data_IF_393796068480
#
_entry.id   IF_393796068480
#
_cell.length_a   1.000
_cell.length_b   1.000
_cell.length_c   1.000
_cell.angle_alpha   90.00
_cell.angle_beta   90.00
_cell.angle_gamma   90.00
#
_symmetry.space_group_name_H-M   'P 1'
#
loop_
_entity.id
_entity.type
_entity.pdbx_description
1 polymer ?
#
# COMPACT_ATOMS: atom_id res chain seq x y z
N UNK A 1 31.71 65.02 -8.69
CA UNK A 1 31.44 64.68 -7.11
C UNK A 1 30.47 63.69 -7.67
N UNK A 2 30.70 61.86 -7.62
CA UNK A 2 30.05 61.21 -8.05
C UNK A 2 29.91 60.73 -6.36
N UNK A 3 28.67 60.52 -6.04
CA UNK A 3 28.18 60.41 -4.60
C UNK A 3 27.80 58.77 -4.22
N UNK A 4 28.53 57.91 -4.52
CA UNK A 4 28.00 56.41 -4.25
C UNK A 4 27.29 56.05 -2.82
N UNK A 5 26.53 56.37 -2.46
CA UNK A 5 25.44 56.26 -1.89
C UNK A 5 25.23 54.51 -1.80
N UNK A 6 26.20 54.15 -0.59
CA UNK A 6 26.47 52.69 0.23
C UNK A 6 25.07 52.36 0.43
N UNK A 7 24.69 51.66 0.35
CA UNK A 7 23.23 51.19 1.13
C UNK A 7 23.56 50.43 2.02
N UNK A 8 23.37 51.16 3.59
CA UNK A 8 23.57 50.08 4.33
C UNK A 8 22.87 48.96 4.66
N UNK A 9 23.34 47.85 3.94
CA UNK A 9 22.77 46.47 4.07
C UNK A 9 22.60 45.97 5.45
N UNK A 10 21.44 46.33 6.15
CA UNK A 10 21.28 45.54 7.99
C UNK A 10 20.99 43.80 7.78
N UNK A 11 22.32 43.45 7.99
CA UNK A 11 22.50 41.49 7.77
C UNK A 11 21.69 41.48 8.85
N UNK A 12 21.03 41.61 10.01
CA UNK A 12 20.54 42.02 11.63
C UNK A 12 19.31 41.65 10.64
N UNK A 13 18.46 42.44 10.46
CA UNK A 13 16.87 42.52 9.72
C UNK A 13 16.55 41.10 8.98
N UNK A 14 17.76 40.47 7.93
CA UNK A 14 17.47 40.20 7.31
C UNK A 14 17.76 38.67 7.68
N UNK A 15 18.62 38.63 8.02
CA UNK A 15 18.64 37.59 9.92
C UNK A 15 17.38 36.96 9.84
N UNK A 16 16.66 38.30 11.04
CA UNK A 16 15.74 38.37 11.88
C UNK A 16 14.51 37.45 10.73
N UNK A 17 13.91 38.30 9.67
CA UNK A 17 13.31 37.65 8.99
C UNK A 17 13.45 36.46 8.01
N UNK A 18 14.70 35.51 7.75
CA UNK A 18 15.00 34.54 7.55
C UNK A 18 14.71 33.82 8.56
N UNK A 19 14.92 34.28 10.32
CA UNK A 19 14.66 32.91 11.30
C UNK A 19 13.13 33.12 11.63
N UNK A 20 12.50 34.02 11.28
CA UNK A 20 11.05 34.22 11.05
C UNK A 20 10.28 32.94 10.12
N UNK A 21 11.12 33.03 8.89
CA UNK A 21 10.70 32.59 7.27
C UNK A 21 10.83 30.94 8.07
N UNK A 22 11.61 30.74 8.26
CA UNK A 22 12.29 29.56 8.69
C UNK A 22 11.02 29.12 10.02
N UNK A 23 10.94 29.36 10.70
CA UNK A 23 10.00 28.86 12.04
C UNK A 23 8.55 28.61 11.58
N UNK A 24 7.99 29.78 10.97
CA UNK A 24 6.37 29.34 10.09
C UNK A 24 6.55 28.76 9.19
N UNK A 25 7.98 28.19 8.26
CA UNK A 25 7.97 26.80 7.83
C UNK A 25 7.50 25.49 8.51
N UNK A 26 8.74 25.55 9.16
CA UNK A 26 9.00 24.34 10.39
C UNK A 26 7.51 24.31 11.05
N UNK A 27 6.87 25.33 11.58
CA UNK A 27 5.29 25.32 11.91
C UNK A 27 4.15 24.47 11.13
N UNK A 28 4.37 25.43 9.76
CA UNK A 28 3.55 24.93 9.02
C UNK A 28 3.31 23.17 8.61
N UNK A 29 4.88 22.57 8.57
CA UNK A 29 5.06 21.57 8.64
C UNK A 29 4.26 20.82 9.44
N UNK A 30 5.21 20.55 11.04
CA UNK A 30 4.78 20.33 12.07
C UNK A 30 2.82 20.19 12.07
N UNK A 31 2.39 21.31 12.06
CA UNK A 31 0.95 21.51 11.83
C UNK A 31 0.20 20.37 10.86
N UNK A 32 0.70 20.09 9.51
CA UNK A 32 0.54 19.89 8.67
C UNK A 32 0.50 18.16 8.99
N UNK A 33 1.80 17.91 9.92
CA UNK A 33 1.68 16.34 9.67
C UNK A 33 0.77 16.27 11.36
N UNK A 34 0.45 16.72 11.84
CA UNK A 34 -0.37 16.27 12.95
C UNK A 34 -1.57 16.32 12.82
N UNK A 35 -2.14 17.16 11.47
CA UNK A 35 -3.32 17.17 10.62
C UNK A 35 -3.36 15.92 9.84
N UNK A 36 -2.37 15.72 9.12
CA UNK A 36 -2.51 13.98 8.59
C UNK A 36 -2.64 12.96 9.67
N UNK A 37 -1.99 12.56 10.53
CA UNK A 37 -1.96 11.90 11.79
C UNK A 37 -3.68 11.51 12.30
N UNK A 38 -3.83 13.34 12.47
CA UNK A 38 -5.30 12.82 13.25
C UNK A 38 -6.40 12.13 12.23
N UNK A 39 -6.26 12.61 10.55
CA UNK A 39 -7.07 11.87 9.47
C UNK A 39 -6.69 10.44 9.09
N UNK A 40 -5.73 9.93 9.54
CA UNK A 40 -5.41 8.63 9.60
C UNK A 40 -6.58 7.83 10.04
N UNK A 41 -6.92 6.81 9.28
CA UNK A 41 -8.37 5.67 9.67
C UNK A 41 -7.27 4.91 10.81
N UNK A 42 -8.33 4.91 11.85
CA UNK A 42 -7.37 4.03 13.12
C UNK A 42 -8.46 2.69 13.13
N UNK A 43 -9.87 2.33 12.78
CA UNK A 43 -10.63 1.74 12.68
C UNK A 43 -9.95 0.61 11.08
N UNK A 44 -9.53 -0.39 11.39
CA UNK A 44 -9.36 -1.28 10.58
C UNK A 44 -11.16 -1.59 9.79
N UNK A 45 -11.39 -1.11 8.88
CA UNK A 45 -12.92 -1.00 8.26
C UNK A 45 -12.77 -2.83 8.22
N UNK A 46 -13.70 -2.85 9.21
CA UNK A 46 -14.20 -4.69 9.12
C UNK A 46 -15.09 -5.02 8.21
N UNK A 47 -14.49 -4.80 7.14
CA UNK A 47 -15.62 -4.65 6.03
C UNK A 47 -15.88 -6.58 5.83
N UNK A 48 -16.83 -7.22 6.81
CA UNK A 48 -17.16 -8.70 6.60
C UNK A 48 -17.87 -8.64 4.95
N UNK A 49 -17.58 -8.30 4.20
CA UNK A 49 -18.62 -8.39 2.70
C UNK A 49 -17.35 -9.63 2.34
N UNK A 50 -18.65 -10.66 1.96
CA UNK A 50 -17.72 -11.72 1.39
C UNK A 50 -17.43 -11.42 -0.52
N UNK A 51 -16.55 -11.27 -0.88
CA UNK A 51 -16.61 -11.30 -2.57
C UNK A 51 -15.95 -12.54 -3.02
N UNK A 52 -15.96 -12.80 -4.66
CA UNK A 52 -15.92 -14.26 -5.31
C UNK A 52 -14.30 -14.91 -4.51
N UNK A 53 -13.21 -13.57 -5.24
CA UNK A 53 -11.87 -13.64 -4.86
C UNK A 53 -11.61 -12.76 -4.19
N UNK A 54 -10.25 -13.02 -3.70
CA UNK A 54 -9.20 -12.20 -3.05
C UNK A 54 -8.29 -11.97 -4.22
N UNK A 55 -7.61 -10.75 -4.26
CA UNK A 55 -6.51 -10.78 -5.65
C UNK A 55 -5.15 -10.10 -4.55
N UNK A 56 -4.19 -10.18 -4.37
CA UNK A 56 -2.57 -10.20 -3.78
C UNK A 56 -2.00 -9.50 -5.07
N UNK A 57 -1.96 -8.02 -4.82
CA UNK A 57 -0.63 -7.82 -6.14
C UNK A 57 0.83 -7.91 -5.52
N UNK A 58 1.61 -8.04 -6.45
CA UNK A 58 2.37 -8.29 -5.94
C UNK A 58 3.11 -7.22 -4.91
N UNK A 59 4.17 -7.78 -4.09
CA UNK A 59 5.26 -6.92 -3.33
C UNK A 59 5.12 -6.80 -1.74
N UNK A 60 5.29 -7.48 -0.96
CA UNK A 60 5.27 -7.70 0.02
C UNK A 60 4.67 -8.71 1.44
N UNK A 61 5.31 -9.43 2.27
CA UNK A 61 4.91 -10.52 2.84
C UNK A 61 4.17 -10.05 3.60
N UNK A 62 3.69 -9.20 4.40
CA UNK A 62 2.27 -8.93 4.63
C UNK A 62 0.88 -8.83 3.95
N UNK A 63 0.91 -8.81 2.86
CA UNK A 63 -0.04 -8.49 1.96
C UNK A 63 -0.60 -9.69 1.67
N UNK A 64 0.27 -10.86 1.70
CA UNK A 64 0.04 -11.97 1.09
C UNK A 64 -0.56 -12.42 2.63
N UNK A 65 0.08 -12.27 3.85
CA UNK A 65 -0.15 -12.62 5.34
C UNK A 65 -1.60 -12.24 5.28
N UNK A 66 -2.19 -11.24 5.12
CA UNK A 66 -3.50 -10.77 4.86
C UNK A 66 -4.79 -11.21 4.17
N UNK A 67 -4.01 -11.58 2.99
CA UNK A 67 -4.66 -12.20 1.92
C UNK A 67 -4.91 -13.85 2.25
N UNK A 68 -3.97 -14.29 2.75
CA UNK A 68 -4.42 -15.83 3.80
C UNK A 68 -4.93 -15.89 4.97
N UNK A 69 -5.32 -14.71 5.72
CA UNK A 69 -5.97 -14.71 7.02
C UNK A 69 -7.88 -14.83 6.35
N UNK A 70 -7.61 -13.62 5.79
CA UNK A 70 -8.84 -13.26 4.69
C UNK A 70 -9.41 -15.05 3.96
N UNK A 71 -8.19 -15.50 3.62
CA UNK A 71 -9.08 -17.04 2.80
C UNK A 71 -9.43 -17.71 3.89
N UNK A 72 -9.00 -17.65 4.98
CA UNK A 72 -8.63 -18.62 6.33
C UNK A 72 -10.11 -18.39 6.87
N UNK A 73 -10.29 -17.13 7.07
CA UNK A 73 -12.08 -16.74 7.27
C UNK A 73 -13.00 -16.71 6.39
N UNK A 74 -12.43 -17.50 5.28
CA UNK A 74 -13.71 -17.55 4.23
C UNK A 74 -14.17 -16.63 3.55
N UNK A 75 -13.67 -15.72 3.54
CA UNK A 75 -14.01 -14.28 3.04
C UNK A 75 -14.06 -14.21 1.49
N UNK A 76 -13.35 -15.48 0.82
CA UNK A 76 -14.05 -15.38 -0.55
C UNK A 76 -13.70 -16.84 -0.76
N UNK A 77 -13.79 -17.56 -1.83
CA UNK A 77 -13.49 -19.29 -2.52
C UNK A 77 -12.20 -19.21 -2.96
N UNK A 78 -11.47 -18.28 -3.26
CA UNK A 78 -9.82 -18.47 -4.16
C UNK A 78 -9.42 -17.05 -3.28
N UNK A 79 -8.00 -17.13 -3.60
CA UNK A 79 -7.08 -16.48 -3.48
C UNK A 79 -6.32 -16.28 -4.86
N UNK A 80 -6.01 -15.10 -5.52
CA UNK A 80 -4.89 -15.08 -6.65
C UNK A 80 -3.82 -14.25 -6.12
N UNK A 81 -2.24 -14.48 -5.73
CA UNK A 81 -1.45 -13.86 -6.36
C UNK A 81 -0.78 -13.03 -7.88
N UNK A 82 -1.14 -11.65 -8.15
CA UNK A 82 -0.40 -11.72 -9.14
C UNK A 82 0.92 -11.07 -9.26
N UNK A 83 1.91 -11.55 -10.49
CA UNK A 83 3.22 -11.27 -11.03
C UNK A 83 4.20 -11.44 -9.65
N UNK A 84 3.51 -13.14 -9.07
CA UNK A 84 5.08 -13.53 -8.53
C UNK A 84 6.41 -14.10 -8.81
N UNK A 85 7.18 -13.84 -8.16
CA UNK A 85 8.82 -14.22 -8.75
C UNK A 85 8.14 -16.02 -8.24
N UNK A 86 8.91 -16.33 -9.75
CA UNK A 86 9.14 -17.92 -9.78
C UNK A 86 9.86 -18.77 -8.51
N UNK A 87 10.12 -17.97 -7.69
CA UNK A 87 11.36 -18.60 -6.54
C UNK A 87 10.59 -18.47 -4.97
N UNK A 88 8.93 -17.79 -4.98
CA UNK A 88 8.12 -17.58 -4.06
C UNK A 88 7.74 -19.30 -3.93
N UNK A 89 8.14 -19.45 -2.23
CA UNK A 89 7.70 -20.71 -2.15
C UNK A 89 6.36 -20.74 -1.00
N UNK A 90 5.32 -20.67 -1.75
CA UNK A 90 3.96 -20.06 -0.99
C UNK A 90 3.68 -21.28 0.13
N UNK A 91 4.11 -22.65 0.42
CA UNK A 91 4.11 -23.63 1.00
C UNK A 91 4.75 -22.97 2.24
N UNK A 92 5.94 -22.47 2.30
CA UNK A 92 6.93 -21.75 3.70
C UNK A 92 5.72 -20.46 4.25
N UNK A 93 5.41 -19.49 2.96
CA UNK A 93 4.67 -18.49 3.80
C UNK A 93 3.52 -19.45 3.99
N UNK A 94 2.71 -20.67 3.92
CA UNK A 94 1.41 -21.23 4.61
C UNK A 94 2.10 -21.51 5.63
N UNK A 95 3.11 -21.95 5.95
CA UNK A 95 3.54 -22.87 7.21
C UNK A 95 3.73 -21.77 8.72
N UNK A 96 3.80 -20.58 8.44
CA UNK A 96 3.47 -19.34 9.11
C UNK A 96 2.04 -18.88 9.43
N UNK A 97 1.30 -19.56 8.40
CA UNK A 97 -0.23 -19.25 8.37
C UNK A 97 -0.89 -19.89 9.48
N UNK A 98 -1.94 -18.80 10.59
CA UNK A 98 -2.41 -19.40 11.27
C UNK A 98 -4.16 -20.36 10.93
N UNK A 99 -3.46 -21.27 10.22
CA UNK A 99 -4.98 -22.16 9.66
C UNK A 99 -3.78 -23.57 9.14
N UNK A 100 -4.95 -24.81 8.78
CA UNK A 100 -4.47 -25.68 8.24
C UNK A 100 -4.38 -25.36 6.99
N UNK A 101 -2.72 -25.53 6.52
CA UNK A 101 -1.94 -25.35 5.40
C UNK A 101 -2.84 -26.12 3.95
N UNK A 102 -3.01 -27.63 4.38
CA UNK A 102 -3.43 -28.09 3.02
C UNK A 102 -4.90 -27.91 2.69
N UNK A 103 -5.73 -27.30 3.81
CA UNK A 103 -6.88 -26.56 3.35
C UNK A 103 -7.26 -25.42 2.60
N UNK A 104 -5.90 -24.90 2.26
CA UNK A 104 -5.89 -23.34 1.74
C UNK A 104 -5.28 -23.60 0.49
N UNK A 105 -4.15 -24.55 0.45
CA UNK A 105 -3.68 -25.34 -0.84
C UNK A 105 -4.66 -25.32 -1.65
N UNK A 106 -5.56 -25.72 -2.03
CA UNK A 106 -6.73 -25.81 -2.95
C UNK A 106 -7.38 -24.71 -3.56
N UNK A 107 -7.11 -23.76 -3.11
CA UNK A 107 -8.08 -22.36 -3.57
C UNK A 107 -7.22 -21.26 -3.43
N UNK A 108 -5.45 -21.71 -3.55
CA UNK A 108 -4.52 -20.11 -4.26
C UNK A 108 -4.39 -20.63 -5.69
N UNK A 109 -4.10 -19.44 -6.47
CA UNK A 109 -3.64 -19.31 -7.74
C UNK A 109 -2.45 -18.41 -7.66
N UNK A 110 -1.14 -18.53 -8.62
CA UNK A 110 -0.66 -17.68 -8.66
C UNK A 110 -0.40 -17.41 -10.03
N UNK A 111 -0.26 -16.70 -10.36
CA UNK A 111 0.27 -15.70 -11.89
C UNK A 111 1.28 -15.90 -11.55
N UNK A 112 2.24 -15.29 -12.79
CA UNK A 112 3.50 -14.85 -12.92
C UNK A 112 3.94 -14.15 -14.29
N UNK A 113 2.75 -14.14 -14.90
CA UNK A 113 3.11 -12.88 -16.53
C UNK A 113 3.04 -11.27 -16.21
N UNK A 114 2.65 -10.82 -14.96
CA UNK A 114 2.71 -9.43 -14.58
C UNK A 114 3.83 -8.68 -14.42
N UNK A 115 4.17 -8.17 -15.55
CA UNK A 115 5.48 -7.27 -15.00
C UNK A 115 5.31 -5.88 -15.00
N UNK A 116 3.89 -5.56 -14.60
CA UNK A 116 3.12 -4.02 -14.55
C UNK A 116 2.12 -4.25 -13.81
N UNK A 117 1.82 -2.66 -13.34
CA UNK A 117 0.30 -2.52 -13.03
C UNK A 117 -0.78 -2.50 -13.68
N UNK A 118 -0.36 -2.69 -15.21
CA UNK A 118 -1.33 -2.84 -16.25
C UNK A 118 -1.66 -4.63 -16.37
N UNK A 119 -0.27 -5.06 -16.22
CA UNK A 119 -0.32 -6.64 -16.63
C UNK A 119 -0.75 -7.70 -15.29
N UNK A 120 -1.10 -7.08 -14.08
CA UNK A 120 -1.84 -7.31 -12.67
C UNK A 120 -2.99 -7.57 -13.05
N UNK A 121 -3.82 -6.22 -13.81
CA UNK A 121 -4.88 -5.99 -14.02
C UNK A 121 -5.35 -6.85 -14.57
N UNK A 122 -4.55 -7.06 -15.83
CA UNK A 122 -4.64 -7.75 -17.48
C UNK A 122 -4.91 -9.47 -17.10
N UNK A 123 -3.92 -9.70 -16.13
CA UNK A 123 -4.14 -11.11 -16.12
C UNK A 123 -4.72 -12.04 -14.51
N UNK A 124 -5.09 -10.66 -13.69
CA UNK A 124 -6.49 -10.96 -12.93
C UNK A 124 -7.90 -11.00 -13.51
N UNK A 125 -7.89 -9.88 -14.22
CA UNK A 125 -8.95 -9.64 -15.13
C UNK A 125 -9.54 -11.45 -15.88
N UNK A 126 -8.62 -11.94 -16.49
CA UNK A 126 -8.26 -13.33 -17.60
C UNK A 126 -8.94 -14.39 -16.78
N UNK A 127 -7.84 -14.42 -15.23
CA UNK A 127 -7.95 -15.05 -14.38
C UNK A 127 -9.83 -15.30 -13.84
N UNK A 128 -10.29 -14.14 -13.11
CA UNK A 128 -11.52 -13.32 -13.03
C UNK A 128 -12.60 -14.45 -13.98
N UNK A 129 -12.72 -13.89 -15.52
CA UNK A 129 -13.21 -14.57 -16.30
C UNK A 129 -13.20 -16.19 -16.48
N UNK A 130 -12.20 -16.72 -16.18
CA UNK A 130 -12.05 -18.42 -16.45
C UNK A 130 -12.41 -19.28 -15.09
N UNK A 131 -12.97 -18.07 -14.02
CA UNK A 131 -13.29 -18.56 -12.97
C UNK A 131 -14.88 -18.35 -13.02
N UNK A 132 -15.67 -17.16 -13.67
CA UNK A 132 -16.74 -17.13 -13.71
C UNK A 132 -16.75 -16.13 -12.40
N UNK A 133 -15.66 -15.32 -11.67
CA UNK A 133 -16.06 -14.31 -10.54
C UNK A 133 -16.21 -12.98 -11.13
N UNK A 134 -17.31 -12.46 -9.96
CA UNK A 134 -18.38 -11.00 -10.32
C UNK A 134 -18.00 -10.13 -9.63
N UNK A 135 -16.70 -10.72 -8.23
CA UNK A 135 -16.67 -9.88 -7.00
C UNK A 135 -15.08 -9.96 -6.90
N UNK A 136 -14.44 -8.48 -6.06
CA UNK A 136 -12.95 -9.23 -5.90
C UNK A 136 -12.68 -8.35 -4.48
N UNK A 137 -12.14 -8.99 -3.43
CA UNK A 137 -11.17 -8.31 -2.57
C UNK A 137 -9.95 -7.81 -3.29
N UNK A 138 -9.74 -6.50 -3.60
CA UNK A 138 -8.07 -6.20 -3.47
C UNK A 138 -7.62 -6.24 -2.65
N UNK A 139 -5.80 -6.66 -2.11
CA UNK A 139 -5.28 -6.45 -1.07
C UNK A 139 -3.76 -5.39 -1.61
N UNK A 140 -3.90 -4.33 -1.46
CA UNK A 140 -2.77 -3.92 -1.55
C UNK A 140 -2.68 -2.83 -0.30
N UNK A 141 -1.14 -1.62 -0.26
CA UNK A 141 -1.22 -1.27 0.90
C UNK A 141 -2.00 0.32 0.53
#
# INVERSE_FOLDING_TARGET
MINRRRSKYHPRIKVLLLCVILVSVFGGIVISLLDFIEKIPTSETSNNTVTDAIVVLTGGSRRLEEGLHLLSKKRAKKLFVSGVYRGVDVRRLLAHSRGNPEELVCCIKLGYTAESTQGNAAETSTWLKSEGYKSIRLVTA
#
